data_IF_477015393512
#
_entry.id   IF_477015393512
#
_cell.length_a   1.000
_cell.length_b   1.000
_cell.length_c   1.000
_cell.angle_alpha   90.00
_cell.angle_beta   90.00
_cell.angle_gamma   90.00
#
_symmetry.space_group_name_H-M   'P 1'
#
loop_
_entity.id
_entity.type
_entity.pdbx_description
1 polymer ?
#
# COMPACT_ATOMS: atom_id res chain seq x y z
N UNK A 1 -13.87 -4.87 -16.84
CA UNK A 1 -13.11 -5.78 -16.23
C UNK A 1 -11.66 -5.19 -14.97
N UNK A 2 -12.25 -5.02 -14.24
CA UNK A 2 -11.63 -3.83 -12.93
C UNK A 2 -10.96 -5.32 -12.76
N UNK A 3 -9.19 -5.12 -12.71
CA UNK A 3 -8.22 -6.02 -12.70
C UNK A 3 -7.91 -5.80 -11.03
N UNK A 4 -7.83 -7.12 -10.88
CA UNK A 4 -7.79 -7.32 -9.23
C UNK A 4 -6.61 -6.58 -8.57
N UNK A 5 -5.41 -6.27 -9.56
CA UNK A 5 -4.53 -5.60 -9.47
C UNK A 5 -4.80 -4.08 -8.78
N UNK A 6 -6.22 -3.66 -9.61
CA UNK A 6 -6.34 -2.02 -9.17
C UNK A 6 -6.89 -1.68 -7.57
N UNK A 7 -7.30 -3.20 -7.44
CA UNK A 7 -7.73 -2.89 -6.02
C UNK A 7 -6.87 -3.36 -4.98
N UNK A 8 -5.85 -3.90 -5.17
CA UNK A 8 -4.74 -4.15 -4.39
C UNK A 8 -3.62 -2.84 -4.29
N UNK A 9 -3.66 -2.06 -4.96
CA UNK A 9 -2.81 -0.97 -5.13
C UNK A 9 -3.84 0.17 -4.19
N UNK A 10 -5.04 0.30 -4.66
CA UNK A 10 -5.96 1.35 -4.22
C UNK A 10 -6.58 1.18 -2.73
N UNK A 11 -5.96 -0.07 -1.89
CA UNK A 11 -6.50 -0.59 -0.67
C UNK A 11 -5.61 0.44 0.56
N UNK A 12 -4.18 0.59 0.19
CA UNK A 12 -3.35 1.11 0.97
C UNK A 12 -3.86 2.72 1.35
N UNK A 13 -4.19 3.16 0.08
CA UNK A 13 -4.47 4.62 0.08
C UNK A 13 -5.69 4.62 0.87
N UNK A 14 -6.92 4.25 0.41
CA UNK A 14 -8.07 4.42 0.85
C UNK A 14 -8.20 4.39 2.47
N UNK A 15 -7.47 3.48 3.27
CA UNK A 15 -7.01 3.04 4.15
C UNK A 15 -6.17 4.27 5.19
N UNK A 16 -5.63 4.87 4.31
CA UNK A 16 -4.41 6.43 4.74
C UNK A 16 -5.27 7.41 4.74
N UNK A 17 -6.04 7.42 3.81
CA UNK A 17 -7.53 8.93 3.94
C UNK A 17 -8.15 8.23 5.00
N UNK A 18 -9.23 7.02 5.22
CA UNK A 18 -9.89 6.97 6.41
C UNK A 18 -9.42 7.03 7.84
N UNK A 19 -7.89 6.69 8.04
CA UNK A 19 -7.20 6.77 9.36
C UNK A 19 -6.91 8.40 9.59
N UNK A 20 -6.94 9.03 8.14
CA UNK A 20 -6.87 10.99 8.77
C UNK A 20 -8.11 11.34 8.78
N UNK A 21 -9.47 10.76 8.10
CA UNK A 21 -10.67 11.09 8.38
C UNK A 21 -11.22 11.13 9.66
N UNK A 22 -10.90 10.19 9.83
CA UNK A 22 -12.07 9.46 10.97
C UNK A 22 -11.16 9.44 12.17
N UNK A 23 -9.58 9.36 12.38
CA UNK A 23 -8.91 9.61 13.47
C UNK A 23 -8.09 10.73 13.33
N UNK A 24 -8.29 11.75 12.64
CA UNK A 24 -7.31 13.09 13.04
C UNK A 24 -5.84 12.46 12.75
N UNK A 25 -5.48 11.37 12.44
CA UNK A 25 -4.14 10.95 12.19
C UNK A 25 -3.10 11.63 11.35
N UNK A 26 -1.99 12.08 11.93
CA UNK A 26 -1.15 12.59 10.78
C UNK A 26 -0.85 11.44 9.80
N UNK A 27 -0.05 12.26 8.53
CA UNK A 27 0.05 11.48 7.73
C UNK A 27 1.41 10.32 7.88
N UNK A 28 2.34 10.86 9.02
CA UNK A 28 3.21 9.44 9.05
C UNK A 28 2.98 8.43 10.10
N UNK A 29 1.81 8.81 10.72
CA UNK A 29 0.78 7.68 11.94
C UNK A 29 0.10 6.97 10.92
N UNK A 30 -0.64 7.38 9.66
CA UNK A 30 -1.52 6.94 9.13
C UNK A 30 -0.81 6.05 8.04
N UNK A 31 0.37 6.21 7.63
CA UNK A 31 1.60 5.48 6.84
C UNK A 31 2.21 4.41 7.71
N UNK A 32 2.46 4.64 8.87
CA UNK A 32 3.33 3.73 9.53
C UNK A 32 2.56 2.49 9.96
N UNK A 33 0.97 2.64 10.10
CA UNK A 33 -0.08 1.95 10.29
C UNK A 33 -0.59 0.90 9.81
N UNK A 34 -0.69 1.67 8.09
CA UNK A 34 -0.96 1.20 7.28
C UNK A 34 0.13 0.08 6.37
N UNK A 35 1.30 0.74 6.16
CA UNK A 35 2.59 -0.17 6.10
C UNK A 35 2.60 -1.30 7.36
N UNK A 36 2.40 -1.63 8.36
CA UNK A 36 2.64 -2.59 9.52
C UNK A 36 1.38 -3.13 8.89
N UNK A 37 0.44 -3.12 8.20
CA UNK A 37 -0.71 -4.02 7.61
C UNK A 37 -0.77 -4.59 6.16
N UNK A 38 -0.14 -3.79 5.25
CA UNK A 38 -0.09 -3.90 4.05
C UNK A 38 1.64 -4.61 3.48
N UNK A 39 2.21 -4.16 4.26
CA UNK A 39 3.82 -4.41 4.29
C UNK A 39 4.11 -4.09 2.83
N UNK A 40 3.33 -2.63 2.43
CA UNK A 40 4.21 -2.25 0.75
C UNK A 40 4.97 -2.30 0.50
N UNK A 41 6.49 -2.13 1.13
CA UNK A 41 7.81 -2.39 0.95
C UNK A 41 8.09 -3.58 0.45
N UNK A 42 7.55 -5.01 1.22
CA UNK A 42 7.99 -6.05 1.56
C UNK A 42 7.23 -6.68 -0.38
N UNK A 43 5.92 -6.20 -0.36
CA UNK A 43 5.20 -6.73 -1.98
C UNK A 43 6.42 -5.86 -2.99
N UNK A 44 6.59 -4.74 -2.56
CA UNK A 44 7.07 -4.33 -3.89
C UNK A 44 8.58 -4.35 -4.70
N UNK A 45 9.34 -4.77 -3.04
CA UNK A 45 10.64 -5.71 -3.28
C UNK A 45 10.22 -7.26 -3.78
N UNK A 46 9.38 -7.61 -3.66
CA UNK A 46 9.15 -9.06 -4.39
C UNK A 46 8.88 -9.15 -5.65
N UNK A 47 7.59 -7.93 -6.01
CA UNK A 47 7.52 -7.64 -7.29
C UNK A 47 8.45 -7.21 -8.10
N UNK A 48 9.39 -6.48 -7.92
CA UNK A 48 10.46 -5.62 -8.26
C UNK A 48 11.80 -6.52 -8.22
N UNK A 49 12.13 -8.10 -7.57
CA UNK A 49 12.88 -9.03 -8.05
C UNK A 49 12.30 -10.32 -8.97
N UNK A 50 10.96 -10.20 -8.73
CA UNK A 50 9.89 -11.37 -10.01
C UNK A 50 10.25 -10.21 -11.17
N UNK A 51 9.75 -9.27 -11.36
CA UNK A 51 10.00 -8.79 -12.96
C UNK A 51 11.33 -7.78 -13.55
N UNK A 52 12.26 -8.16 -12.46
CA UNK A 52 13.99 -7.54 -12.68
C UNK A 52 14.20 -8.26 -14.21
N UNK A 53 14.27 -7.30 -15.15
CA UNK A 53 15.16 -8.03 -16.62
C UNK A 53 16.15 -8.26 -15.97
N UNK A 54 16.63 -9.78 -16.23
CA UNK A 54 17.41 -9.98 -16.31
C UNK A 54 18.06 -10.17 -17.53
N UNK A 55 18.93 -8.88 -18.06
CA UNK A 55 19.72 -8.82 -19.25
C UNK A 55 20.68 -9.90 -19.12
#
# INVERSE_FOLDING_TARGET
>A
MYSDDQTGIVIPENHMLMQSMLFGKSYQEAFSHTESIFKMDEKKKKLEKHFAKND
#
